data_IF_875163209860
#
_entry.id   IF_875163209860
#
_cell.length_a   1.000
_cell.length_b   1.000
_cell.length_c   1.000
_cell.angle_alpha   90.00
_cell.angle_beta   90.00
_cell.angle_gamma   90.00
#
_symmetry.space_group_name_H-M   'P 1'
#
loop_
_entity.id
_entity.type
_entity.pdbx_description
1 polymer ?
#
# COMPACT_ATOMS: atom_id res chain seq x y z
N UNK A 1 -33.60 4.79 46.54
CA UNK A 1 -34.12 5.00 45.24
C UNK A 1 -34.41 3.78 44.86
N UNK A 2 -35.90 4.05 43.90
CA UNK A 2 -36.31 2.53 43.36
C UNK A 2 -35.53 2.48 42.08
N UNK A 3 -35.33 1.06 42.09
CA UNK A 3 -34.40 0.04 41.17
C UNK A 3 -34.59 0.62 39.89
N UNK A 4 -35.77 1.48 39.77
CA UNK A 4 -35.88 1.54 37.95
C UNK A 4 -35.02 3.14 37.62
N UNK A 5 -35.06 3.68 38.28
CA UNK A 5 -34.20 5.14 38.05
C UNK A 5 -32.61 4.46 37.70
N UNK A 6 -32.02 3.41 38.68
CA UNK A 6 -31.11 3.29 38.42
C UNK A 6 -31.03 2.80 36.86
N UNK A 7 -31.69 1.69 36.70
CA UNK A 7 -31.56 1.15 34.88
C UNK A 7 -31.47 2.06 34.19
N UNK A 8 -31.93 3.41 34.34
CA UNK A 8 -32.69 4.38 32.88
C UNK A 8 -31.18 5.11 33.54
N UNK A 9 -30.42 5.58 34.52
CA UNK A 9 -29.53 5.99 34.39
C UNK A 9 -28.32 5.19 33.62
N UNK A 10 -28.37 3.89 34.13
CA UNK A 10 -26.98 3.26 33.09
C UNK A 10 -27.14 3.27 31.35
N UNK A 11 -28.52 3.35 31.07
CA UNK A 11 -29.00 2.93 29.78
C UNK A 11 -28.70 4.56 29.27
N UNK A 12 -28.94 5.35 30.07
CA UNK A 12 -28.48 7.07 29.43
C UNK A 12 -27.04 7.07 29.46
N UNK A 13 -26.47 6.62 30.29
CA UNK A 13 -25.08 6.53 30.31
C UNK A 13 -24.28 5.89 29.24
N UNK A 14 -24.95 4.63 29.26
CA UNK A 14 -24.54 4.30 27.62
C UNK A 14 -24.47 4.28 26.40
N UNK A 15 -25.80 4.94 26.35
CA UNK A 15 -26.34 5.75 25.05
C UNK A 15 -25.36 6.98 24.69
N UNK A 16 -24.92 7.73 25.88
CA UNK A 16 -24.34 8.79 25.57
C UNK A 16 -22.83 8.44 25.01
N UNK A 17 -22.59 7.18 25.73
CA UNK A 17 -20.96 6.93 25.02
C UNK A 17 -20.81 6.22 23.56
N UNK A 18 -21.99 5.77 23.27
CA UNK A 18 -22.06 5.43 21.84
C UNK A 18 -22.26 6.63 21.09
N UNK A 19 -22.48 7.88 21.06
CA UNK A 19 -22.66 9.19 20.46
C UNK A 19 -21.71 9.94 20.33
N UNK A 20 -20.57 9.93 21.08
CA UNK A 20 -19.32 10.81 21.11
C UNK A 20 -17.89 10.50 20.23
N UNK A 21 -18.63 9.09 19.67
CA UNK A 21 -16.87 8.87 18.97
C UNK A 21 -17.05 8.88 17.68
N UNK A 22 -17.06 10.42 17.03
CA UNK A 22 -16.65 10.90 16.04
C UNK A 22 -15.39 12.07 16.89
N UNK A 23 -14.15 11.82 16.25
CA UNK A 23 -13.06 12.34 16.48
C UNK A 23 -12.96 12.70 15.56
N UNK A 24 -12.84 13.68 14.88
CA UNK A 24 -11.77 14.36 13.62
C UNK A 24 -10.46 14.14 13.90
N UNK A 25 -10.19 12.45 13.80
CA UNK A 25 -8.73 11.78 14.20
C UNK A 25 -7.85 12.22 12.42
N UNK A 26 -8.37 12.97 11.36
CA UNK A 26 -7.89 13.41 10.08
C UNK A 26 -6.99 14.57 10.21
N UNK A 27 -7.44 15.57 11.31
CA UNK A 27 -6.93 16.40 11.57
C UNK A 27 -6.27 17.15 12.98
N UNK A 28 -4.96 16.73 12.70
CA UNK A 28 -4.02 16.49 14.29
C UNK A 28 -3.50 17.93 14.33
N UNK A 29 -4.74 19.17 14.23
CA UNK A 29 -4.45 21.18 14.80
C UNK A 29 -3.28 21.41 13.86
N UNK A 30 -2.42 20.65 12.51
CA UNK A 30 -1.35 21.14 12.51
C UNK A 30 -1.67 21.71 10.64
N UNK A 31 -2.40 22.84 10.73
CA UNK A 31 -2.33 23.72 9.72
C UNK A 31 -0.80 24.26 10.31
N UNK A 32 -0.05 24.02 9.33
CA UNK A 32 1.06 24.30 8.86
C UNK A 32 0.74 25.59 8.69
N UNK A 33 0.31 26.34 9.64
CA UNK A 33 -0.06 27.76 8.61
C UNK A 33 1.12 28.95 9.05
N UNK A 34 1.56 28.84 7.89
CA UNK A 34 2.72 29.85 7.98
C UNK A 34 2.88 31.30 8.40
N UNK A 35 1.62 31.52 9.45
CA UNK A 35 1.30 33.10 10.01
C UNK A 35 2.00 32.48 11.90
N UNK A 36 2.97 32.65 11.75
CA UNK A 36 3.19 33.35 13.22
C UNK A 36 2.47 34.32 13.99
N UNK A 37 2.61 34.12 15.28
CA UNK A 37 1.65 34.81 15.78
C UNK A 37 1.70 36.55 16.14
N UNK A 38 2.80 36.64 15.55
CA UNK A 38 2.98 38.30 15.39
C UNK A 38 2.31 38.75 13.81
N UNK A 39 2.14 38.19 12.98
CA UNK A 39 1.93 38.68 11.54
C UNK A 39 3.12 39.27 10.93
N UNK A 40 4.21 38.85 10.58
CA UNK A 40 5.64 39.25 10.86
C UNK A 40 6.04 38.25 9.95
N UNK A 41 6.09 37.98 8.76
CA UNK A 41 7.12 37.03 7.61
C UNK A 41 8.41 36.97 8.14
N UNK A 42 8.76 35.98 9.03
CA UNK A 42 10.22 35.72 9.05
C UNK A 42 10.75 35.47 8.02
N UNK A 43 11.53 36.89 6.78
CA UNK A 43 12.40 36.56 6.08
C UNK A 43 13.73 36.06 6.69
N UNK A 44 14.16 34.76 5.96
CA UNK A 44 15.57 34.95 6.27
C UNK A 44 16.18 35.52 5.03
N UNK A 45 17.81 35.90 5.47
CA UNK A 45 19.14 36.86 4.74
C UNK A 45 18.70 36.39 3.75
N UNK A 46 18.39 34.87 3.04
CA UNK A 46 18.03 34.95 1.27
C UNK A 46 17.03 34.90 1.13
N UNK A 47 16.03 35.35 1.17
CA UNK A 47 14.55 34.92 0.73
C UNK A 47 13.84 34.16 0.92
N UNK A 48 14.05 32.95 1.68
CA UNK A 48 13.47 31.80 2.08
C UNK A 48 12.58 32.12 2.87
N UNK A 49 11.47 31.58 3.63
CA UNK A 49 10.64 31.18 4.57
C UNK A 49 11.45 30.38 5.32
N UNK A 50 12.45 30.31 6.18
CA UNK A 50 12.44 29.33 7.19
C UNK A 50 11.61 28.51 8.17
N UNK A 51 11.53 27.80 7.80
CA UNK A 51 10.54 26.56 8.32
C UNK A 51 10.93 25.86 9.46
N UNK A 52 10.16 26.21 10.68
CA UNK A 52 10.70 25.59 11.64
C UNK A 52 10.29 23.97 11.82
N UNK A 53 11.18 23.09 11.94
CA UNK A 53 11.08 21.88 12.63
C UNK A 53 10.83 21.08 13.91
N UNK A 54 11.30 22.54 14.56
CA UNK A 54 10.95 22.49 16.13
C UNK A 54 9.60 21.67 16.67
N UNK A 55 10.08 20.74 17.22
CA UNK A 55 8.41 20.02 17.57
C UNK A 55 8.46 18.27 18.25
N UNK A 56 7.52 18.27 18.25
CA UNK A 56 6.76 16.71 18.88
C UNK A 56 6.64 15.75 17.84
N UNK A 57 7.57 15.22 16.27
CA UNK A 57 6.76 14.48 15.62
C UNK A 57 6.16 13.42 16.00
N UNK A 58 4.96 12.86 15.82
CA UNK A 58 4.06 12.09 16.02
C UNK A 58 3.98 11.41 14.56
N UNK A 59 3.60 10.23 14.49
CA UNK A 59 3.42 9.30 12.89
C UNK A 59 1.85 9.83 12.51
N UNK A 60 1.80 10.14 11.80
CA UNK A 60 -0.11 10.82 11.52
C UNK A 60 -0.48 8.96 11.07
N UNK A 61 0.02 8.94 10.13
CA UNK A 61 -0.77 8.05 9.18
C UNK A 61 0.24 7.00 8.48
N UNK A 62 0.47 5.59 8.69
CA UNK A 62 1.09 4.99 7.35
C UNK A 62 0.02 3.88 6.71
N UNK A 63 -0.64 4.30 5.80
CA UNK A 63 -1.69 3.39 4.61
C UNK A 63 -0.30 2.46 3.96
N UNK A 64 -0.60 1.65 4.62
CA UNK A 64 0.53 0.19 3.63
C UNK A 64 -0.49 0.12 2.17
N UNK A 65 0.49 -0.19 1.63
CA UNK A 65 0.17 -0.19 -0.18
C UNK A 65 -0.94 -0.99 -0.23
N UNK A 66 -1.84 -0.68 -0.90
CA UNK A 66 -3.52 -1.27 -0.77
C UNK A 66 -3.48 -2.72 -1.23
N UNK A 67 -3.00 -2.88 -2.09
CA UNK A 67 -2.62 -4.47 -2.85
C UNK A 67 -2.21 -5.27 -1.89
N UNK A 68 -1.08 -5.31 -1.17
CA UNK A 68 -0.31 -5.95 -0.49
C UNK A 68 -0.96 -6.31 0.74
N UNK A 69 -1.60 -5.07 1.52
CA UNK A 69 -1.76 -5.07 2.56
C UNK A 69 -3.23 -5.88 2.20
N UNK A 70 -4.24 -5.69 1.04
CA UNK A 70 -5.61 -6.83 0.98
C UNK A 70 -5.09 -8.35 0.81
N UNK A 71 -3.84 -8.40 -0.47
CA UNK A 71 -3.64 -9.83 -0.33
C UNK A 71 -3.18 -10.40 0.61
N UNK A 72 -1.84 -10.18 0.76
CA UNK A 72 -1.04 -10.94 1.73
C UNK A 72 -1.02 -10.70 3.78
N UNK A 73 -1.77 -10.08 3.88
CA UNK A 73 -1.59 -9.73 5.32
C UNK A 73 -2.70 -10.48 6.12
N UNK A 74 -4.11 -10.76 5.15
CA UNK A 74 -4.75 -11.94 5.18
C UNK A 74 -6.03 -11.70 6.33
N UNK A 75 -5.83 -11.71 7.28
CA UNK A 75 -7.13 -11.67 8.16
C UNK A 75 -7.19 -9.93 8.53
N UNK A 76 -8.53 -9.42 8.51
CA UNK A 76 -8.84 -7.90 8.64
C UNK A 76 -8.02 -7.20 10.04
N UNK A 77 -7.82 -7.35 10.98
CA UNK A 77 -6.98 -7.51 12.13
C UNK A 77 -5.46 -7.11 11.65
N UNK A 78 -4.80 -8.08 10.79
CA UNK A 78 -3.56 -7.73 10.65
C UNK A 78 -3.81 -7.08 9.54
N UNK A 79 -4.81 -6.60 8.80
CA UNK A 79 -4.53 -5.31 7.78
C UNK A 79 -4.49 -4.07 8.22
N UNK A 80 -5.13 -3.82 9.25
CA UNK A 80 -5.42 -2.77 10.45
C UNK A 80 -4.20 -2.86 10.93
N UNK A 81 -3.48 -3.51 11.37
CA UNK A 81 -2.74 -3.53 12.43
C UNK A 81 -1.47 -3.41 11.16
N UNK A 82 -1.41 -3.79 10.28
CA UNK A 82 -0.26 -3.49 9.25
C UNK A 82 -0.38 -1.79 8.87
N UNK A 83 -1.06 -1.06 8.99
CA UNK A 83 -1.53 0.38 8.60
C UNK A 83 -0.80 1.06 10.05
N UNK A 84 -0.76 0.18 10.62
CA UNK A 84 0.00 1.20 12.30
C UNK A 84 1.35 0.64 12.94
N UNK A 85 1.98 -0.35 11.92
CA UNK A 85 2.80 -1.04 12.51
C UNK A 85 4.29 -0.11 12.48
N UNK A 86 5.16 -0.08 12.99
CA UNK A 86 6.53 0.84 12.82
C UNK A 86 7.50 0.54 12.25
N UNK A 87 7.72 1.28 10.95
CA UNK A 87 8.41 0.52 9.54
C UNK A 87 9.56 -0.76 9.85
N UNK A 88 10.04 -0.25 11.06
CA UNK A 88 11.22 -1.00 11.81
C UNK A 88 10.93 -2.68 12.13
N UNK A 89 9.89 -2.59 12.33
CA UNK A 89 9.13 -3.68 13.08
C UNK A 89 8.41 -4.70 12.07
N UNK A 90 8.00 -3.83 10.71
CA UNK A 90 7.35 -4.41 9.79
C UNK A 90 7.70 -6.10 9.02
N UNK A 91 8.59 -6.33 8.61
CA UNK A 91 9.60 -7.09 7.94
C UNK A 91 9.84 -8.23 8.90
N UNK A 92 9.46 -7.69 10.46
CA UNK A 92 9.61 -9.23 11.60
C UNK A 92 8.66 -9.84 11.81
N UNK A 93 7.27 -8.95 11.92
CA UNK A 93 5.77 -9.48 11.91
C UNK A 93 5.28 -9.81 11.17
N UNK A 94 5.48 -9.37 9.21
CA UNK A 94 4.64 -9.41 8.81
C UNK A 94 5.10 -10.48 7.37
N UNK A 95 6.24 -10.81 7.25
CA UNK A 95 6.75 -11.52 6.45
C UNK A 95 6.53 -12.96 6.71
N UNK A 96 6.97 -13.61 7.63
CA UNK A 96 5.97 -15.09 8.27
C UNK A 96 4.67 -15.06 7.42
N UNK A 97 3.58 -13.67 7.62
CA UNK A 97 2.57 -13.73 7.00
C UNK A 97 2.59 -13.91 6.01
N UNK A 98 3.20 -12.66 4.81
CA UNK A 98 3.28 -12.90 3.94
C UNK A 98 3.78 -14.39 2.98
N UNK A 99 4.25 -14.84 3.79
CA UNK A 99 5.22 -16.60 2.85
C UNK A 99 3.77 -17.61 3.44
N UNK A 100 3.27 -17.12 5.03
CA UNK A 100 2.53 -18.20 4.49
C UNK A 100 1.06 -18.19 3.60
N UNK A 101 0.87 -16.57 3.45
CA UNK A 101 -0.08 -16.60 2.99
C UNK A 101 -0.08 -16.72 0.93
N UNK A 102 1.21 -16.43 0.79
CA UNK A 102 1.76 -16.90 -0.20
C UNK A 102 1.33 -18.39 -0.90
N UNK A 103 2.25 -18.59 0.06
CA UNK A 103 1.96 -20.23 0.34
C UNK A 103 0.82 -20.77 -0.02
N UNK A 104 0.09 -20.58 0.58
CA UNK A 104 -2.00 -20.73 0.66
C UNK A 104 -2.18 -20.55 -0.60
N UNK A 105 -1.84 -19.32 -0.78
CA UNK A 105 -2.85 -18.73 -2.65
C UNK A 105 -1.97 -19.96 -3.70
N UNK A 106 -0.54 -20.33 -3.53
CA UNK A 106 -0.62 -21.52 -4.73
C UNK A 106 -0.83 -22.77 -4.36
N UNK A 107 -0.82 -23.26 -2.82
CA UNK A 107 -1.73 -24.63 -2.37
C UNK A 107 -2.66 -24.62 -3.08
N UNK A 108 -3.77 -23.78 -3.35
CA UNK A 108 -5.17 -23.22 -3.36
C UNK A 108 -5.16 -23.74 -4.95
N UNK A 109 -4.58 -23.97 -5.64
CA UNK A 109 -4.28 -24.55 -7.00
C UNK A 109 -3.58 -25.86 -7.11
N UNK A 110 -3.28 -26.31 -6.16
CA UNK A 110 -2.45 -27.77 -5.93
C UNK A 110 -1.02 -27.61 -6.80
N UNK A 111 -0.35 -26.11 -5.97
CA UNK A 111 1.10 -26.58 -6.89
C UNK A 111 1.53 -25.43 -6.02
N UNK A 112 3.38 -25.58 -5.95
CA UNK A 112 4.08 -24.80 -4.89
C UNK A 112 4.29 -23.53 -5.59
N UNK A 113 5.13 -22.41 -4.85
CA UNK A 113 5.60 -21.28 -5.31
C UNK A 113 6.81 -21.86 -5.81
N UNK A 114 7.09 -20.99 -7.21
CA UNK A 114 8.21 -21.45 -8.13
C UNK A 114 9.12 -19.67 -7.77
N UNK A 115 10.09 -19.50 -7.97
CA UNK A 115 10.77 -18.17 -8.42
C UNK A 115 10.12 -17.98 -9.58
N UNK A 116 9.91 -16.39 -8.95
CA UNK A 116 9.19 -15.31 -10.07
C UNK A 116 10.15 -15.10 -11.49
N UNK A 117 10.01 -14.66 -12.13
CA UNK A 117 10.47 -13.70 -13.34
C UNK A 117 12.12 -12.96 -12.94
N UNK A 118 11.81 -12.46 -11.75
CA UNK A 118 13.15 -11.94 -11.06
C UNK A 118 13.90 -12.71 -10.34
N UNK A 119 13.47 -13.99 -10.06
CA UNK A 119 14.70 -14.82 -9.50
C UNK A 119 14.41 -15.12 -7.96
N UNK A 120 13.35 -14.34 -8.07
CA UNK A 120 13.03 -14.13 -6.25
C UNK A 120 12.38 -15.43 -5.83
N UNK A 121 12.48 -16.08 -4.71
CA UNK A 121 11.69 -16.82 -4.36
C UNK A 121 10.65 -16.31 -2.96
N UNK A 122 9.84 -17.13 -2.31
CA UNK A 122 8.55 -16.33 -1.81
C UNK A 122 9.37 -15.68 -0.75
N UNK A 123 10.28 -16.54 -0.22
CA UNK A 123 10.59 -15.87 1.22
C UNK A 123 11.57 -14.56 0.96
N UNK A 124 12.55 -14.12 -0.68
CA UNK A 124 12.69 -13.34 -0.42
C UNK A 124 11.70 -12.27 -1.26
N UNK A 125 10.76 -12.61 -2.04
CA UNK A 125 9.87 -11.58 -2.35
C UNK A 125 8.56 -11.07 -1.26
N UNK A 126 8.57 -12.24 -0.14
CA UNK A 126 7.64 -11.54 0.98
C UNK A 126 8.16 -10.49 1.53
N UNK A 127 10.00 -10.74 2.07
CA UNK A 127 11.05 -9.79 2.94
C UNK A 127 10.81 -8.28 2.12
N UNK A 128 10.69 -8.31 1.00
CA UNK A 128 11.17 -7.46 -0.28
C UNK A 128 9.03 -6.55 0.45
N UNK A 129 8.52 -7.35 0.32
CA UNK A 129 6.94 -6.90 0.50
C UNK A 129 6.39 -5.93 1.54
N UNK A 130 7.12 -6.96 2.89
CA UNK A 130 6.83 -6.64 4.10
C UNK A 130 7.73 -5.39 4.26
N UNK A 131 8.37 -5.23 3.92
CA UNK A 131 9.25 -3.80 3.98
C UNK A 131 8.28 -3.15 3.20
N UNK A 132 7.29 -1.99 3.98
CA UNK A 132 6.31 -0.77 2.83
C UNK A 132 6.57 0.63 3.04
N UNK A 133 8.36 0.83 2.73
CA UNK A 133 8.59 1.82 2.69
C UNK A 133 9.15 2.56 1.63
N UNK A 134 8.86 4.08 1.29
CA UNK A 134 9.34 4.66 0.35
C UNK A 134 10.75 4.40 0.28
N UNK A 135 11.29 3.88 -1.12
CA UNK A 135 12.79 4.27 -1.13
C UNK A 135 12.73 5.34 -1.92
N UNK A 136 13.67 5.74 -1.55
CA UNK A 136 13.93 7.64 -2.01
C UNK A 136 16.11 7.46 -2.68
N UNK A 137 15.98 7.72 -4.33
CA UNK A 137 17.23 7.52 -4.55
C UNK A 137 16.76 8.88 -5.69
N UNK A 138 17.86 10.36 -5.53
CA UNK A 138 17.47 11.35 -6.41
C UNK A 138 17.89 11.58 -8.17
N UNK A 139 18.82 10.46 -7.68
CA UNK A 139 19.73 10.26 -8.74
C UNK A 139 19.72 8.37 -9.33
N UNK A 140 19.07 7.60 -8.40
CA UNK A 140 18.99 6.52 -8.40
C UNK A 140 17.65 5.66 -9.84
N UNK A 141 18.32 5.70 -10.50
CA UNK A 141 16.80 4.53 -11.22
C UNK A 141 15.88 4.28 -10.58
N UNK A 142 14.44 4.51 -11.05
CA UNK A 142 13.39 3.83 -10.16
C UNK A 142 12.69 3.25 -11.78
N UNK A 143 12.93 1.97 -11.12
CA UNK A 143 12.06 0.70 -11.85
C UNK A 143 11.40 -0.13 -11.13
N UNK A 144 10.12 -0.60 -11.41
CA UNK A 144 9.63 -1.90 -10.68
C UNK A 144 9.49 -2.59 -11.17
N UNK A 145 9.65 -3.48 -12.46
CA UNK A 145 10.18 -4.58 -12.55
C UNK A 145 11.67 -4.95 -13.67
N UNK A 146 12.03 -3.94 -14.14
CA UNK A 146 13.39 -4.05 -14.99
C UNK A 146 15.15 -3.95 -14.29
N UNK A 147 15.45 -4.38 -14.81
CA UNK A 147 17.21 -4.04 -13.77
C UNK A 147 17.68 -5.43 -12.70
N UNK A 148 18.58 -4.76 -12.29
CA UNK A 148 19.30 -5.45 -11.15
C UNK A 148 18.45 -4.91 -9.38
N UNK A 149 17.98 -3.51 -9.97
CA UNK A 149 17.32 -2.64 -8.89
C UNK A 149 15.70 -2.83 -8.98
N UNK A 150 15.10 -3.72 -8.24
CA UNK A 150 13.47 -3.70 -8.45
C UNK A 150 12.98 -3.27 -7.38
N UNK A 151 11.34 -3.41 -7.62
CA UNK A 151 10.46 -2.77 -6.86
C UNK A 151 10.67 -1.26 -6.16
N UNK A 152 12.31 -0.42 -7.00
CA UNK A 152 12.30 1.21 -6.34
C UNK A 152 11.76 2.07 -6.80
N UNK A 153 10.41 1.98 -7.39
CA UNK A 153 8.96 2.54 -7.75
C UNK A 153 8.85 2.34 -9.08
N UNK A 154 8.09 3.02 -10.15
CA UNK A 154 7.21 3.15 -10.88
C UNK A 154 7.47 4.62 -11.92
N UNK A 155 7.36 3.83 -13.25
CA UNK A 155 7.53 4.93 -14.20
C UNK A 155 6.04 5.24 -14.46
N UNK A 156 5.24 6.37 -15.13
CA UNK A 156 4.03 6.75 -15.73
C UNK A 156 3.35 6.00 -16.36
N UNK A 157 3.99 4.87 -17.24
CA UNK A 157 3.17 4.14 -18.09
C UNK A 157 3.18 2.86 -17.92
N UNK A 158 3.84 2.11 -16.59
CA UNK A 158 4.14 1.19 -16.00
C UNK A 158 3.15 0.57 -15.31
N UNK A 159 2.58 -0.63 -15.64
CA UNK A 159 1.43 -1.62 -15.63
C UNK A 159 1.59 -2.47 -14.31
N UNK A 160 1.84 -1.44 -13.08
CA UNK A 160 2.46 -2.07 -11.99
C UNK A 160 1.27 -3.34 -11.39
N UNK A 161 -0.12 -3.42 -11.53
CA UNK A 161 -1.08 -4.01 -11.51
C UNK A 161 -0.74 -5.33 -12.46
N UNK A 162 -0.49 -5.68 -13.70
CA UNK A 162 -0.20 -6.47 -13.96
C UNK A 162 1.49 -7.09 -13.33
N UNK A 163 2.45 -5.89 -13.46
CA UNK A 163 3.51 -6.72 -12.67
C UNK A 163 3.56 -7.39 -11.65
N UNK A 164 2.85 -6.96 -10.66
CA UNK A 164 2.65 -7.24 -9.57
C UNK A 164 1.83 -8.76 -9.52
N UNK A 165 1.03 -8.99 -10.37
CA UNK A 165 0.58 -10.16 -10.57
C UNK A 165 1.00 -10.90 -11.09
N UNK A 166 1.90 -10.56 -12.20
CA UNK A 166 2.99 -11.68 -12.54
C UNK A 166 4.01 -12.19 -11.89
N UNK A 167 4.31 -10.78 -10.60
CA UNK A 167 5.91 -11.38 -9.42
C UNK A 167 4.96 -12.52 -8.69
N UNK A 168 3.82 -12.25 -8.36
CA UNK A 168 3.43 -13.62 -7.58
C UNK A 168 2.68 -14.76 -7.66
N UNK A 169 2.49 -14.84 -9.78
CA UNK A 169 1.87 -15.74 -9.64
C UNK A 169 2.14 -16.41 -10.96
N UNK A 170 3.06 -15.40 -12.10
CA UNK A 170 3.47 -16.06 -12.98
C UNK A 170 4.31 -16.87 -12.92
N UNK A 171 5.32 -17.14 -12.12
CA UNK A 171 6.55 -18.36 -11.82
C UNK A 171 7.56 -17.32 -12.77
N UNK A 172 8.15 -18.44 -13.22
CA UNK A 172 9.71 -18.29 -13.60
C UNK A 172 9.85 -17.56 -15.08
N UNK A 173 8.11 -18.05 -15.72
CA UNK A 173 8.35 -17.73 -17.09
C UNK A 173 7.83 -17.03 -17.13
N UNK A 174 7.01 -15.93 -16.02
CA UNK A 174 5.96 -15.15 -16.03
C UNK A 174 4.54 -15.49 -16.27
N UNK A 175 4.07 -16.67 -16.93
CA UNK A 175 2.92 -16.88 -17.48
C UNK A 175 2.13 -17.61 -17.39
N UNK A 176 2.80 -18.53 -15.86
CA UNK A 176 2.08 -19.92 -15.09
C UNK A 176 0.30 -19.75 -15.03
N UNK A 177 0.00 -18.52 -14.69
CA UNK A 177 -1.37 -18.06 -14.42
C UNK A 177 -2.44 -17.48 -15.53
N UNK A 178 -1.68 -17.76 -16.82
CA UNK A 178 -2.67 -17.20 -17.76
C UNK A 178 -3.18 -17.29 -19.02
N UNK A 179 -4.34 -17.82 -18.25
CA UNK A 179 -5.53 -19.18 -18.82
C UNK A 179 -4.92 -20.04 -19.67
N UNK A 180 -3.82 -20.85 -19.91
CA UNK A 180 -3.18 -21.87 -20.26
C UNK A 180 -4.49 -22.96 -20.82
N UNK A 181 -4.60 -23.15 -22.06
CA UNK A 181 -4.71 -24.51 -22.51
C UNK A 181 -4.25 -25.68 -22.51
N UNK A 182 -4.20 -26.60 -21.96
CA UNK A 182 -3.13 -27.40 -21.15
C UNK A 182 -3.21 -28.78 -22.50
N UNK A 183 -4.30 -29.05 -22.77
CA UNK A 183 -5.05 -30.13 -23.75
C UNK A 183 -5.20 -29.56 -25.07
N UNK A 184 -5.48 -28.55 -25.08
CA UNK A 184 -5.48 -28.05 -26.51
C UNK A 184 -6.80 -27.88 -27.24
N UNK A 185 -7.89 -28.39 -26.30
CA UNK A 185 -9.27 -28.16 -26.47
C UNK A 185 -10.28 -27.08 -26.98
N UNK A 186 -9.37 -26.01 -26.73
CA UNK A 186 -9.86 -24.25 -26.75
C UNK A 186 -10.73 -24.07 -25.56
N UNK A 187 -10.34 -24.56 -24.41
CA UNK A 187 -11.06 -24.40 -23.18
C UNK A 187 -9.63 -23.82 -22.53
N UNK A 188 -9.19 -22.91 -21.27
CA UNK A 188 -8.39 -22.69 -20.57
C UNK A 188 -8.71 -23.54 -19.17
N UNK A 189 -7.49 -23.90 -19.32
CA UNK A 189 -7.49 -25.28 -17.77
C UNK A 189 -7.43 -24.43 -16.54
N UNK A 190 -6.32 -23.53 -16.73
CA UNK A 190 -5.44 -22.57 -15.54
C UNK A 190 -6.42 -21.40 -15.83
N UNK A 191 -6.77 -20.60 -14.59
CA UNK A 191 -7.22 -19.27 -13.75
C UNK A 191 -6.21 -18.51 -14.91
N UNK A 192 -6.60 -17.25 -14.96
CA UNK A 192 -5.79 -15.83 -15.53
C UNK A 192 -5.50 -15.36 -13.85
N UNK A 193 -4.47 -15.34 -13.46
CA UNK A 193 -4.15 -14.71 -12.50
C UNK A 193 -2.86 -13.46 -12.62
N UNK A 194 -2.20 -13.24 -13.72
CA UNK A 194 -1.27 -12.69 -14.05
C UNK A 194 -1.52 -10.92 -14.94
N UNK A 195 -3.14 -11.01 -14.98
CA UNK A 195 -3.48 -9.75 -15.41
C UNK A 195 -4.64 -9.21 -14.66
N UNK A 196 -4.67 -8.15 -14.70
CA UNK A 196 -6.23 -7.44 -14.30
C UNK A 196 -7.10 -7.29 -15.59
N UNK A 197 -6.80 -7.34 -16.88
CA UNK A 197 -7.35 -7.45 -17.91
C UNK A 197 -7.66 -5.67 -18.58
N UNK A 198 -6.95 -4.81 -17.92
CA UNK A 198 -7.01 -3.21 -18.04
C UNK A 198 -6.20 -3.08 -18.97
N UNK A 199 -6.32 -2.35 -19.98
CA UNK A 199 -5.13 -2.42 -20.88
C UNK A 199 -4.76 -0.61 -20.55
N UNK A 200 -2.85 -0.98 -20.58
CA UNK A 200 -2.68 0.58 -20.17
C UNK A 200 -2.46 1.60 -21.58
N UNK A 201 -3.66 1.13 -22.57
CA UNK A 201 -4.10 1.93 -23.50
C UNK A 201 -4.73 3.38 -23.45
N UNK A 202 -4.20 4.10 -23.56
CA UNK A 202 -4.59 5.49 -23.40
C UNK A 202 -4.08 6.62 -22.11
N UNK A 203 -2.88 5.70 -21.72
CA UNK A 203 -2.14 6.25 -21.14
C UNK A 203 -0.79 6.64 -21.42
N UNK A 204 -1.14 8.11 -21.88
CA UNK A 204 -0.02 9.35 -22.43
C UNK A 204 0.38 10.79 -21.60
N UNK A 205 1.31 10.06 -20.78
CA UNK A 205 1.28 11.03 -19.90
C UNK A 205 2.24 12.22 -20.78
N UNK A 206 2.28 13.55 -20.81
CA UNK A 206 2.41 14.60 -20.70
C UNK A 206 4.38 14.20 -20.80
N UNK A 207 5.54 15.41 -21.33
CA UNK A 207 6.52 15.84 -21.19
C UNK A 207 6.76 15.81 -20.29
N UNK A 208 5.81 17.00 -19.41
CA UNK A 208 5.88 18.26 -18.40
C UNK A 208 4.88 18.35 -17.26
N UNK A 209 5.42 18.32 -16.35
CA UNK A 209 4.20 18.20 -15.26
C UNK A 209 3.78 19.49 -15.51
N UNK A 210 1.95 18.94 -15.03
CA UNK A 210 1.76 17.93 -13.96
C UNK A 210 2.24 16.24 -14.94
N UNK A 211 2.10 16.35 -15.99
CA UNK A 211 2.03 14.93 -16.85
C UNK A 211 1.08 14.06 -16.94
N UNK A 212 -0.65 14.57 -16.54
CA UNK A 212 -1.57 14.40 -16.97
C UNK A 212 -2.09 15.03 -18.10
N UNK A 213 -2.99 14.71 -18.62
CA UNK A 213 -3.76 14.88 -19.81
C UNK A 213 -4.76 15.69 -19.36
N UNK A 214 -4.85 17.53 -19.98
CA UNK A 214 -6.26 18.02 -19.12
C UNK A 214 -7.95 17.41 -19.05
N UNK A 215 -8.72 17.20 -18.14
CA UNK A 215 -9.94 17.25 -18.18
C UNK A 215 -10.40 17.72 -19.40
N UNK A 216 -11.43 16.06 -19.76
CA UNK A 216 -12.28 16.61 -21.07
C UNK A 216 -13.25 17.52 -21.07
N UNK A 217 -13.84 18.30 -21.12
CA UNK A 217 -15.10 19.13 -20.88
C UNK A 217 -16.21 18.39 -21.55
#
# INVERSE_FOLDING_TARGET
MKMTYIKYFFSAVLAVSLLASCGDDDDNGTIINPTDDDGGMTTDDDGGVAVDFSGTFVQEDQMGRAAINTVLSGTDMNKNNFNVTIPSEMTAIYQPIFLQRAVDLHAAFEVEYEENILGLDATTLTTILATDVLQVAPDGPTTYFSGDAVLTGRNLTDDVVDVSLILLFGGANGDRFNGQDLDNDGTPDLPILVTDNVSGAGVTPGASFPYLEAPVQ
#
